data_IF_526554863590
#
_entry.id   IF_526554863590
#
_cell.length_a   1.000
_cell.length_b   1.000
_cell.length_c   1.000
_cell.angle_alpha   90.00
_cell.angle_beta   90.00
_cell.angle_gamma   90.00
#
_symmetry.space_group_name_H-M   'P 1'
#
loop_
_entity.id
_entity.type
_entity.pdbx_description
1 polymer ?
#
# COMPACT_ATOMS: atom_id res chain seq x y z
N UNK A 1 48.87 7.58 1.22
CA UNK A 1 49.58 8.31 2.51
C UNK A 1 50.13 7.81 3.40
N UNK A 2 51.32 8.38 3.17
CA UNK A 2 52.68 8.13 4.35
C UNK A 2 52.83 8.29 5.42
N UNK A 3 53.36 6.84 6.01
CA UNK A 3 53.47 6.54 7.69
C UNK A 3 54.63 7.19 8.44
N UNK A 4 54.62 7.07 9.68
CA UNK A 4 56.09 7.33 9.99
C UNK A 4 55.98 5.70 10.80
N UNK A 5 57.51 5.41 10.56
CA UNK A 5 58.76 4.31 10.54
C UNK A 5 58.62 4.24 12.58
N UNK A 6 57.53 3.80 13.22
CA UNK A 6 57.67 3.75 14.62
C UNK A 6 58.11 4.55 15.46
N UNK A 7 58.43 4.85 16.69
CA UNK A 7 58.29 5.59 17.66
C UNK A 7 59.28 6.74 17.71
N UNK A 8 58.97 8.12 17.42
CA UNK A 8 59.94 9.20 16.54
C UNK A 8 61.70 9.11 17.54
N UNK A 9 62.32 8.44 17.98
CA UNK A 9 63.46 8.59 18.42
C UNK A 9 63.60 7.19 19.39
N UNK A 10 63.90 5.72 18.71
CA UNK A 10 63.85 4.59 18.91
C UNK A 10 65.63 4.88 19.31
N UNK A 11 65.76 3.85 20.20
CA UNK A 11 67.12 3.17 20.32
C UNK A 11 67.68 2.11 19.67
N UNK A 12 68.26 2.14 18.40
CA UNK A 12 68.69 0.88 18.08
C UNK A 12 69.66 0.38 18.44
N UNK A 13 69.68 -0.75 18.83
CA UNK A 13 70.99 -1.78 19.27
C UNK A 13 71.51 -2.54 18.25
N UNK A 14 72.82 -2.74 19.05
CA UNK A 14 73.53 -3.50 17.88
C UNK A 14 72.94 -5.24 18.31
N UNK A 15 74.08 -6.00 16.87
CA UNK A 15 73.63 -7.13 16.61
C UNK A 15 73.68 -8.20 18.47
N UNK A 16 74.64 -7.72 18.94
CA UNK A 16 74.37 -8.65 20.90
C UNK A 16 73.15 -7.63 21.74
N UNK A 17 72.65 -6.54 21.07
CA UNK A 17 71.52 -6.07 21.87
C UNK A 17 72.02 -5.63 23.09
N UNK A 18 73.33 -5.23 23.33
CA UNK A 18 73.49 -5.04 24.53
C UNK A 18 74.15 -3.05 24.35
N UNK A 19 74.27 -2.77 23.27
CA UNK A 19 74.93 -1.30 23.11
C UNK A 19 74.04 -0.75 22.07
N UNK A 20 73.51 0.62 21.83
CA UNK A 20 72.93 1.25 20.69
C UNK A 20 74.37 1.09 19.85
N UNK A 21 73.22 1.13 18.78
CA UNK A 21 74.03 1.01 17.63
C UNK A 21 74.64 2.18 16.52
N UNK A 22 75.63 2.80 17.84
CA UNK A 22 76.38 3.71 17.66
C UNK A 22 77.00 4.09 16.21
N UNK A 23 76.42 5.16 15.02
CA UNK A 23 77.45 5.08 13.78
C UNK A 23 76.57 4.44 12.60
N UNK A 24 75.91 3.15 13.13
CA UNK A 24 75.29 2.46 12.22
C UNK A 24 74.15 3.39 11.51
N UNK A 25 73.62 2.51 10.35
CA UNK A 25 72.31 3.35 9.47
C UNK A 25 71.33 2.03 9.27
N UNK A 26 70.35 3.14 9.11
CA UNK A 26 68.86 1.90 8.43
C UNK A 26 68.99 2.44 6.51
N UNK A 27 69.10 1.12 5.80
CA UNK A 27 68.85 1.18 4.34
C UNK A 27 67.33 0.74 4.31
N UNK A 28 67.10 1.32 3.33
CA UNK A 28 65.39 1.07 3.04
C UNK A 28 65.81 0.32 1.48
N UNK A 29 64.46 -0.54 0.78
CA UNK A 29 64.26 -1.51 0.40
C UNK A 29 63.31 -1.46 -0.63
N UNK A 30 62.52 -1.65 -1.30
CA UNK A 30 61.60 -1.93 -1.81
C UNK A 30 60.97 -3.35 -1.70
N UNK A 31 60.11 -3.76 -0.77
CA UNK A 31 59.31 -4.92 -0.42
C UNK A 31 60.01 -6.07 -0.66
N UNK A 32 60.61 -6.89 0.10
CA UNK A 32 61.28 -8.28 -0.29
C UNK A 32 62.21 -8.29 -1.42
N UNK A 33 63.09 -7.12 -2.22
CA UNK A 33 64.21 -7.05 -2.57
C UNK A 33 65.13 -6.16 -2.14
N UNK A 34 66.57 -5.95 -2.54
CA UNK A 34 67.55 -5.26 -2.67
C UNK A 34 67.60 -3.45 -3.24
N UNK A 35 66.17 -3.86 -4.07
CA UNK A 35 66.72 -2.31 -4.72
C UNK A 35 66.37 -1.31 -3.96
N UNK A 36 67.01 0.40 -3.86
CA UNK A 36 67.01 1.21 -2.64
C UNK A 36 65.49 1.76 -3.09
N UNK A 37 65.12 2.22 -2.17
CA UNK A 37 63.69 3.17 -1.54
C UNK A 37 63.72 4.25 -1.19
N UNK A 38 63.53 5.45 -1.86
CA UNK A 38 63.34 6.46 -1.05
C UNK A 38 62.70 6.21 -0.01
N UNK A 39 62.58 7.33 1.47
CA UNK A 39 62.25 7.68 2.59
C UNK A 39 62.16 9.34 2.45
N UNK A 40 61.19 9.92 3.80
CA UNK A 40 61.02 11.55 3.57
C UNK A 40 61.09 11.91 4.99
N UNK A 41 61.51 12.73 4.85
CA UNK A 41 61.66 13.71 6.34
C UNK A 41 60.55 14.27 6.85
N UNK A 42 59.36 14.79 5.43
CA UNK A 42 57.95 15.23 6.47
C UNK A 42 57.21 14.17 5.64
N UNK A 43 55.59 14.32 6.08
CA UNK A 43 54.86 13.55 5.51
C UNK A 43 54.10 13.91 3.92
N UNK A 44 54.65 14.61 3.83
CA UNK A 44 53.73 15.46 2.60
C UNK A 44 54.87 14.94 1.15
N UNK A 45 55.62 14.28 1.54
CA UNK A 45 56.99 13.60 0.77
C UNK A 45 57.42 14.53 -0.15
N UNK A 46 58.18 15.82 0.45
CA UNK A 46 58.72 16.95 -0.09
C UNK A 46 60.49 16.76 0.11
N UNK A 47 60.78 16.54 1.09
CA UNK A 47 62.42 16.12 1.32
C UNK A 47 62.38 14.68 2.01
N UNK A 48 63.35 14.57 0.49
CA UNK A 48 63.68 12.96 0.99
C UNK A 48 65.15 12.91 1.72
N UNK A 49 64.85 11.68 2.73
CA UNK A 49 66.02 10.78 3.25
C UNK A 49 66.94 10.09 2.43
N UNK A 50 68.53 10.49 2.79
CA UNK A 50 69.51 9.47 2.72
C UNK A 50 69.38 7.98 2.28
N UNK A 51 69.78 7.45 2.15
CA UNK A 51 69.58 5.86 1.98
C UNK A 51 70.93 5.08 1.86
N UNK A 52 71.62 4.67 2.77
CA UNK A 52 71.07 4.56 4.47
C UNK A 52 70.93 5.48 5.10
N UNK A 53 70.21 5.97 5.72
CA UNK A 53 69.51 7.19 6.98
C UNK A 53 70.82 6.44 7.93
N UNK A 54 71.81 7.46 8.28
CA UNK A 54 72.67 7.10 9.51
C UNK A 54 71.70 7.51 10.75
N UNK A 55 72.73 6.79 12.00
CA UNK A 55 72.50 7.09 13.51
C UNK A 55 73.38 7.55 13.79
N UNK A 56 72.95 8.16 14.92
CA UNK A 56 73.86 9.24 15.94
C UNK A 56 74.77 7.98 16.56
N UNK A 57 75.74 8.64 17.73
CA UNK A 57 76.40 8.37 18.26
C UNK A 57 75.36 7.26 19.32
N UNK A 58 74.24 7.92 19.79
CA UNK A 58 73.33 7.26 20.62
C UNK A 58 72.18 5.88 19.61
N UNK A 59 72.59 5.61 18.96
CA UNK A 59 71.95 4.71 17.49
C UNK A 59 70.54 5.21 17.73
N UNK A 60 70.21 6.36 17.24
CA UNK A 60 69.41 7.18 16.95
C UNK A 60 69.19 7.30 15.67
N UNK A 61 67.85 7.51 15.11
CA UNK A 61 67.94 8.15 13.61
C UNK A 61 67.25 9.96 14.07
N UNK A 62 67.97 10.78 13.77
CA UNK A 62 67.72 12.40 13.68
C UNK A 62 66.62 12.93 12.69
N UNK A 63 66.28 12.11 11.87
CA UNK A 63 65.57 12.72 10.82
C UNK A 63 64.07 11.40 11.01
N UNK A 64 62.78 12.56 11.29
CA UNK A 64 61.77 11.69 10.46
C UNK A 64 61.91 10.88 10.07
N UNK A 65 61.54 9.42 9.58
CA UNK A 65 61.37 8.79 8.32
C UNK A 65 60.26 8.31 8.09
N UNK A 66 59.30 8.95 7.30
CA UNK A 66 57.97 8.43 6.27
C UNK A 66 58.38 7.78 5.42
N UNK A 67 57.83 6.15 5.26
CA UNK A 67 57.35 5.45 4.18
C UNK A 67 56.35 5.77 3.45
N UNK A 68 56.37 5.28 1.91
CA UNK A 68 54.87 5.43 1.45
C UNK A 68 54.93 3.98 0.71
N UNK A 69 53.96 3.17 1.28
CA UNK A 69 53.86 1.38 0.96
C UNK A 69 54.56 0.86 1.97
N UNK A 70 54.78 -0.57 1.50
CA UNK A 70 55.49 -1.62 2.07
C UNK A 70 57.02 -1.22 1.87
N UNK A 71 57.82 -1.70 2.79
CA UNK A 71 59.20 -1.51 2.92
C UNK A 71 60.01 -2.65 3.43
N UNK A 72 61.19 -2.71 2.72
CA UNK A 72 62.06 -3.96 3.80
C UNK A 72 62.95 -2.89 4.22
N UNK A 73 63.27 -3.21 6.01
CA UNK A 73 64.17 -2.25 6.16
C UNK A 73 65.60 -3.42 6.72
N UNK A 74 66.82 -2.56 7.12
CA UNK A 74 67.92 -3.39 7.23
C UNK A 74 68.89 -2.90 8.23
N UNK A 75 69.18 -2.69 9.60
CA UNK A 75 69.57 -1.89 10.49
C UNK A 75 71.11 -2.40 9.87
N UNK A 76 71.94 -1.95 10.16
CA UNK A 76 73.72 -2.17 9.66
C UNK A 76 74.15 -1.55 10.29
N UNK A 77 75.42 -1.81 11.19
CA UNK A 77 76.31 -1.26 12.42
C UNK A 77 76.91 -0.72 11.64
N UNK A 78 78.27 -0.04 12.04
CA UNK A 78 79.19 1.23 11.75
C UNK A 78 80.58 0.91 10.70
N UNK A 79 80.56 -0.83 10.58
CA UNK A 79 81.11 -1.48 9.53
C UNK A 79 80.56 -2.00 8.61
N UNK A 80 79.03 -1.78 8.79
CA UNK A 80 78.06 -2.09 7.12
C UNK A 80 78.01 -3.68 7.60
N UNK A 81 78.29 -4.18 8.83
CA UNK A 81 77.22 -5.19 8.76
C UNK A 81 76.09 -5.41 9.07
N UNK A 82 75.14 -6.27 8.30
CA UNK A 82 73.17 -6.69 8.89
C UNK A 82 73.61 -6.69 10.28
N UNK A 83 72.88 -6.17 11.00
CA UNK A 83 72.07 -6.44 12.65
C UNK A 83 70.91 -7.05 12.06
N UNK A 84 69.70 -6.48 11.91
CA UNK A 84 68.25 -7.02 10.85
C UNK A 84 68.27 -6.50 9.88
N UNK A 85 66.91 -7.59 9.33
CA UNK A 85 66.03 -7.11 8.83
C UNK A 85 64.67 -7.52 8.57
N UNK A 86 64.01 -6.45 8.74
CA UNK A 86 62.36 -6.60 8.83
C UNK A 86 61.32 -5.39 7.53
N UNK A 87 60.45 -6.69 7.77
CA UNK A 87 59.50 -6.19 6.93
C UNK A 87 58.62 -5.25 7.17
N UNK A 88 58.16 -3.83 6.98
CA UNK A 88 57.61 -2.96 7.68
C UNK A 88 56.27 -2.52 6.55
N UNK A 89 54.96 -3.06 6.41
CA UNK A 89 53.88 -2.90 5.93
C UNK A 89 53.12 -1.36 6.33
N UNK A 90 52.54 -0.52 5.64
CA UNK A 90 51.92 0.41 6.21
C UNK A 90 50.95 0.94 6.49
N UNK A 91 49.86 -0.52 7.16
CA UNK A 91 49.10 0.02 7.98
C UNK A 91 48.44 0.38 7.35
N UNK A 92 47.88 0.84 6.78
CA UNK A 92 46.84 1.00 5.40
C UNK A 92 46.16 -0.18 4.84
N UNK A 93 45.76 -0.71 5.15
CA UNK A 93 44.79 -1.84 4.40
C UNK A 93 44.48 -1.03 3.32
N UNK A 94 43.96 -1.95 2.12
CA UNK A 94 43.46 -0.87 0.94
C UNK A 94 41.84 -0.47 1.46
N UNK A 95 42.10 -0.39 1.65
CA UNK A 95 40.19 0.33 2.10
C UNK A 95 39.93 1.34 1.15
N UNK A 96 38.48 0.79 0.88
CA UNK A 96 37.56 1.75 0.05
C UNK A 96 37.81 2.97 -0.01
N UNK A 97 37.86 3.57 -0.68
CA UNK A 97 38.06 5.54 -0.46
C UNK A 97 36.82 5.58 -0.46
N UNK A 98 36.42 6.71 0.81
CA UNK A 98 34.99 7.07 1.08
C UNK A 98 35.38 8.61 -0.34
N UNK A 99 33.92 8.65 -0.73
CA UNK A 99 33.79 9.39 -1.96
C UNK A 99 33.29 10.76 -1.04
N UNK A 100 33.77 11.97 -1.67
CA UNK A 100 33.16 13.13 -1.03
C UNK A 100 31.75 13.43 -0.71
N UNK A 101 31.48 14.04 0.71
CA UNK A 101 30.03 14.20 1.13
C UNK A 101 29.54 14.81 0.27
N UNK A 102 28.27 14.38 0.10
CA UNK A 102 27.20 15.56 -0.77
C UNK A 102 25.58 15.19 0.03
N UNK A 103 25.36 16.63 0.16
CA UNK A 103 23.99 17.00 0.77
C UNK A 103 23.01 16.22 0.55
N UNK A 104 22.23 15.42 1.76
CA UNK A 104 21.23 14.88 1.16
C UNK A 104 21.27 13.61 0.52
N UNK A 105 22.30 13.27 1.01
CA UNK A 105 22.47 11.60 0.02
C UNK A 105 22.97 10.88 1.36
N UNK A 106 22.87 9.29 0.99
CA UNK A 106 23.21 8.25 2.44
C UNK A 106 24.32 7.37 1.13
N UNK A 107 25.29 6.94 1.76
CA UNK A 107 26.62 6.39 1.73
C UNK A 107 26.10 4.38 1.42
N UNK A 108 26.52 4.48 -0.11
CA UNK A 108 25.63 3.00 -0.44
C UNK A 108 26.74 2.49 -1.21
N UNK A 109 26.66 0.94 -1.97
CA UNK A 109 28.23 0.16 -2.46
C UNK A 109 27.16 -0.45 -3.86
N UNK A 110 27.96 -0.47 -5.12
CA UNK A 110 27.89 -1.18 -6.57
C UNK A 110 27.80 -2.43 -6.26
N UNK A 111 28.61 -2.97 -5.38
CA UNK A 111 29.59 -4.29 -5.04
C UNK A 111 31.10 -4.05 -5.70
N UNK A 112 31.37 -3.08 -5.94
CA UNK A 112 32.77 -2.88 -6.04
C UNK A 112 33.19 -1.53 -5.70
N UNK A 113 32.38 -0.61 -5.60
CA UNK A 113 32.56 0.82 -4.99
C UNK A 113 31.82 1.65 -4.25
N UNK A 114 32.27 1.84 -2.82
CA UNK A 114 31.55 2.71 -2.54
C UNK A 114 30.38 4.16 -3.05
N UNK A 115 29.70 4.54 -3.12
CA UNK A 115 29.01 5.59 -4.01
C UNK A 115 27.83 6.49 -3.25
N UNK A 116 27.55 7.80 -3.08
CA UNK A 116 26.32 8.04 -2.59
C UNK A 116 24.95 8.19 -3.44
N UNK A 117 24.34 7.48 -2.98
CA UNK A 117 22.50 7.93 -3.63
C UNK A 117 21.63 8.59 -2.85
N UNK A 118 20.89 9.40 -3.78
CA UNK A 118 19.49 10.13 -3.16
C UNK A 118 18.79 9.77 -2.37
N UNK A 119 18.46 9.96 -1.10
CA UNK A 119 17.67 9.25 0.07
C UNK A 119 16.10 9.73 -0.39
N UNK A 120 15.70 8.79 -0.85
CA UNK A 120 13.95 8.82 -1.32
C UNK A 120 13.03 8.63 0.00
N UNK A 121 12.54 10.10 0.26
CA UNK A 121 11.99 10.48 1.47
C UNK A 121 10.30 10.52 0.80
N UNK A 122 9.68 9.79 2.29
CA UNK A 122 7.84 10.02 1.45
C UNK A 122 8.05 11.21 2.35
N UNK A 123 6.90 12.36 1.37
CA UNK A 123 6.43 13.69 2.09
C UNK A 123 5.84 13.55 3.39
N UNK A 124 6.15 14.65 4.05
CA UNK A 124 5.58 14.72 5.88
C UNK A 124 3.92 14.26 5.96
N UNK A 125 4.28 13.07 6.77
CA UNK A 125 2.61 12.49 7.16
C UNK A 125 1.85 13.80 8.35
N UNK A 126 2.09 15.15 8.53
CA UNK A 126 1.62 16.09 8.94
C UNK A 126 0.60 16.31 8.41
N UNK A 127 -0.67 16.01 9.05
CA UNK A 127 -1.88 16.35 8.04
C UNK A 127 -2.92 15.35 6.89
N UNK A 128 -2.05 14.49 6.82
CA UNK A 128 -2.16 13.14 5.73
C UNK A 128 -3.44 12.48 6.10
N UNK A 129 -3.92 12.92 6.73
CA UNK A 129 -5.55 12.08 7.25
C UNK A 129 -6.12 12.28 6.37
N UNK A 130 -7.20 11.32 5.79
CA UNK A 130 -7.58 11.06 4.70
C UNK A 130 -6.94 10.99 3.20
N UNK A 131 -5.38 11.20 3.54
CA UNK A 131 -5.13 10.89 1.96
C UNK A 131 -4.24 10.00 1.72
N UNK A 132 -3.84 9.56 0.37
CA UNK A 132 -3.09 8.40 -0.17
C UNK A 132 -1.71 9.00 -0.63
N UNK A 133 -0.99 8.01 -0.46
CA UNK A 133 0.19 8.43 -1.60
C UNK A 133 -0.11 8.34 -3.18
N UNK A 134 0.34 9.57 -3.83
CA UNK A 134 0.01 9.22 -5.40
C UNK A 134 1.54 9.53 -6.22
N UNK A 135 2.21 9.36 -7.11
CA UNK A 135 3.07 9.97 -8.13
C UNK A 135 2.62 11.07 -8.68
N UNK A 136 3.22 12.02 -8.11
CA UNK A 136 2.78 13.34 -9.09
C UNK A 136 4.24 13.94 -9.70
N UNK A 137 3.98 14.26 -11.14
CA UNK A 137 5.37 14.47 -11.86
C UNK A 137 6.65 13.77 -11.34
N UNK A 138 6.74 12.27 -11.13
CA UNK A 138 7.57 11.80 -10.75
C UNK A 138 8.22 11.98 -9.50
N UNK A 139 7.51 12.58 -8.70
CA UNK A 139 7.17 12.59 -6.77
C UNK A 139 6.06 12.83 -5.99
N UNK A 140 6.60 11.74 -5.43
CA UNK A 140 5.57 11.34 -4.49
C UNK A 140 5.14 12.62 -3.57
N UNK A 141 3.59 12.31 -3.27
CA UNK A 141 2.53 13.33 -2.54
C UNK A 141 1.05 12.60 -2.11
N UNK A 142 0.90 13.61 -1.23
CA UNK A 142 -0.27 13.11 -0.46
C UNK A 142 -1.41 13.63 -1.20
N UNK A 143 -2.30 12.89 -1.84
CA UNK A 143 -3.50 13.13 -2.63
C UNK A 143 -4.81 12.40 -2.02
N UNK A 144 -5.79 13.44 -2.23
CA UNK A 144 -7.34 12.73 -1.31
C UNK A 144 -7.22 11.37 -1.76
N UNK A 145 -8.09 10.83 -0.55
CA UNK A 145 -8.66 9.51 -0.80
C UNK A 145 -9.34 9.50 -1.77
N UNK A 146 -9.84 8.66 -3.17
CA UNK A 146 -11.09 8.81 -3.79
C UNK A 146 -12.05 8.61 -3.28
N UNK A 147 -13.14 8.91 -3.32
CA UNK A 147 -14.41 8.46 -3.02
C UNK A 147 -14.91 6.95 -2.67
N UNK A 148 -15.65 6.64 -1.66
CA UNK A 148 -16.05 5.25 -1.86
C UNK A 148 -16.64 5.20 -3.03
N UNK A 149 -16.55 3.71 -3.70
CA UNK A 149 -17.17 3.55 -4.60
C UNK A 149 -18.67 3.28 -3.85
N UNK A 150 -19.38 4.65 -4.65
CA UNK A 150 -21.27 4.16 -4.64
C UNK A 150 -21.23 3.18 -5.72
N UNK A 151 -21.88 2.25 -5.36
CA UNK A 151 -23.07 1.77 -6.59
C UNK A 151 -23.70 2.55 -7.05
N UNK A 152 -23.99 2.19 -8.41
CA UNK A 152 -25.16 2.94 -9.29
C UNK A 152 -26.76 2.89 -8.50
N UNK A 153 -27.13 3.49 -7.95
CA UNK A 153 -28.96 3.59 -7.81
C UNK A 153 -29.63 2.23 -8.70
N UNK A 154 -30.18 1.09 -8.24
CA UNK A 154 -30.86 0.00 -8.73
C UNK A 154 -32.10 0.41 -9.96
N UNK A 155 -32.08 0.13 -11.21
CA UNK A 155 -33.25 0.75 -11.93
C UNK A 155 -34.74 0.51 -11.25
N UNK A 156 -34.33 -0.46 -9.84
CA UNK A 156 -35.81 -0.85 -10.06
C UNK A 156 -36.56 -0.15 -8.49
N UNK A 157 -37.25 0.56 -8.64
CA UNK A 157 -38.24 1.10 -7.09
C UNK A 157 -39.11 -0.29 -6.39
N UNK A 158 -38.33 -0.36 -5.45
CA UNK A 158 -39.63 -1.54 -4.34
C UNK A 158 -40.50 -0.43 -3.43
N UNK A 159 -41.34 0.06 -3.74
CA UNK A 159 -42.29 0.42 -2.75
C UNK A 159 -43.01 -1.16 -2.13
N UNK A 160 -43.70 -0.24 -1.08
CA UNK A 160 -44.07 -1.40 0.12
C UNK A 160 -45.29 -2.32 -0.97
N UNK A 161 -45.59 -1.70 -2.04
CA UNK A 161 -46.89 -2.28 -2.49
C UNK A 161 -46.62 -2.59 -4.05
N UNK A 162 -45.64 -1.89 -4.72
CA UNK A 162 -45.37 -2.11 -6.05
C UNK A 162 -43.93 -2.36 -6.56
N UNK A 163 -43.79 -3.32 -7.47
CA UNK A 163 -42.84 -3.53 -7.84
C UNK A 163 -42.66 -3.05 -9.41
N UNK A 164 -41.21 -2.02 -9.87
CA UNK A 164 -41.42 -1.66 -11.63
C UNK A 164 -40.29 -2.11 -12.13
N UNK A 165 -40.92 -3.01 -13.30
CA UNK A 165 -39.44 -3.31 -14.07
C UNK A 165 -39.32 -2.67 -15.25
N UNK A 166 -38.77 -1.02 -15.31
CA UNK A 166 -39.22 -0.44 -16.97
C UNK A 166 -40.42 0.25 -16.75
N UNK A 167 -41.47 -0.06 -17.91
CA UNK A 167 -42.66 0.57 -18.03
C UNK A 167 -43.60 -0.68 -17.43
N UNK A 168 -43.30 -1.86 -16.94
CA UNK A 168 -43.95 -3.10 -16.14
C UNK A 168 -44.29 -2.51 -15.12
N UNK A 169 -45.46 -3.16 -14.43
CA UNK A 169 -45.55 -2.93 -13.06
C UNK A 169 -46.40 -3.94 -12.27
N UNK A 170 -45.82 -4.51 -11.41
CA UNK A 170 -46.97 -5.04 -10.03
C UNK A 170 -47.45 -4.28 -9.39
N UNK A 171 -48.84 -4.36 -8.98
CA UNK A 171 -49.13 -3.50 -7.61
C UNK A 171 -50.12 -4.25 -7.25
N UNK A 172 -50.23 -4.60 -5.84
CA UNK A 172 -51.01 -4.93 -4.74
C UNK A 172 -51.49 -4.14 -4.02
N UNK A 173 -52.58 -4.48 -3.12
CA UNK A 173 -53.24 -4.01 -2.33
C UNK A 173 -54.45 -4.85 -1.29
N UNK A 174 -54.90 -4.09 -0.31
CA UNK A 174 -56.28 -4.80 0.51
C UNK A 174 -57.59 -3.96 0.47
N UNK A 175 -59.06 -4.39 0.06
CA UNK A 175 -59.87 -3.64 0.15
C UNK A 175 -60.83 -4.50 1.35
N UNK A 176 -61.82 -4.25 1.37
CA UNK A 176 -63.06 -4.75 2.07
C UNK A 176 -64.44 -4.55 1.42
N UNK A 177 -64.88 -5.62 0.46
CA UNK A 177 -66.27 -5.88 0.25
C UNK A 177 -67.26 -5.45 1.73
N UNK A 178 -67.86 -4.77 1.47
CA UNK A 178 -68.81 -4.41 2.31
C UNK A 178 -69.87 -5.63 2.33
N UNK A 179 -70.25 -5.44 3.81
CA UNK A 179 -71.63 -6.49 3.87
C UNK A 179 -72.93 -6.19 3.34
N UNK A 180 -73.98 -6.70 2.97
CA UNK A 180 -75.20 -6.27 2.33
C UNK A 180 -76.23 -7.38 1.98
N UNK A 181 -77.13 -6.57 2.07
CA UNK A 181 -78.41 -7.81 2.63
C UNK A 181 -78.82 -8.43 1.03
N UNK A 182 -77.95 -7.84 0.22
CA UNK A 182 -78.19 -8.72 -1.34
C UNK A 182 -77.27 -9.71 -1.37
N UNK A 183 -77.11 -10.97 -2.09
CA UNK A 183 -76.65 -11.82 -2.81
C UNK A 183 -74.98 -11.10 -3.17
N UNK A 184 -75.08 -9.85 -3.51
CA UNK A 184 -74.52 -9.20 -4.34
C UNK A 184 -73.56 -7.85 -3.32
N UNK A 185 -72.44 -8.03 -3.62
CA UNK A 185 -71.62 -6.63 -2.67
C UNK A 185 -70.40 -6.15 -3.88
N UNK A 186 -69.90 -4.86 -3.60
CA UNK A 186 -68.28 -4.78 -4.57
C UNK A 186 -67.80 -3.30 -3.81
N UNK A 187 -66.74 -3.38 -4.15
CA UNK A 187 -65.56 -2.50 -3.73
C UNK A 187 -64.71 -2.11 -4.58
N UNK A 188 -64.78 -0.68 -4.96
CA UNK A 188 -64.12 0.27 -5.85
C UNK A 188 -62.39 -0.05 -5.07
N UNK A 189 -61.31 -0.65 -6.18
CA UNK A 189 -59.87 -0.46 -5.81
C UNK A 189 -59.35 0.72 -6.95
N UNK A 190 -58.36 1.67 -6.09
CA UNK A 190 -57.79 2.73 -6.76
C UNK A 190 -55.81 2.15 -6.52
N UNK A 191 -55.56 2.37 -7.92
CA UNK A 191 -53.87 1.73 -8.23
C UNK A 191 -53.01 2.64 -8.01
N UNK A 192 -52.04 2.43 -7.09
CA UNK A 192 -51.55 3.68 -6.36
C UNK A 192 -50.81 4.65 -7.44
N UNK A 193 -50.62 3.64 -8.82
CA UNK A 193 -49.75 4.18 -9.91
C UNK A 193 -51.25 3.45 -10.94
N UNK A 194 -51.35 4.71 -12.11
CA UNK A 194 -52.54 4.19 -12.83
C UNK A 194 -51.84 3.64 -13.89
N UNK A 195 -52.69 2.37 -14.67
CA UNK A 195 -51.97 2.06 -15.81
C UNK A 195 -52.03 1.92 -16.79
N UNK A 196 -50.89 2.72 -17.77
CA UNK A 196 -51.53 2.71 -19.23
C UNK A 196 -51.77 1.62 -19.74
N UNK A 197 -51.78 0.32 -19.72
CA UNK A 197 -52.51 -1.03 -20.04
C UNK A 197 -52.46 -1.90 -18.90
N UNK A 198 -53.37 -1.94 -18.30
CA UNK A 198 -53.75 -2.92 -17.41
C UNK A 198 -54.17 -4.22 -17.93
N UNK A 199 -53.31 -5.67 -17.77
CA UNK A 199 -53.62 -6.83 -18.05
C UNK A 199 -54.09 -7.99 -18.02
N UNK A 200 -53.90 -7.77 -15.98
CA UNK A 200 -54.61 -8.58 -15.12
C UNK A 200 -55.14 -7.96 -13.70
N UNK A 201 -56.18 -8.27 -13.59
CA UNK A 201 -56.24 -7.93 -12.24
C UNK A 201 -57.18 -9.32 -11.36
N UNK A 202 -56.69 -9.86 -10.44
CA UNK A 202 -56.52 -10.92 -9.61
C UNK A 202 -56.65 -10.30 -7.99
N UNK A 203 -57.83 -10.59 -7.23
CA UNK A 203 -58.37 -10.66 -5.94
C UNK A 203 -58.27 -11.84 -5.52
N UNK A 204 -57.72 -12.06 -4.79
CA UNK A 204 -58.58 -13.03 -3.49
C UNK A 204 -59.07 -13.05 -2.22
N UNK A 205 -60.07 -13.42 -1.41
CA UNK A 205 -60.44 -13.74 -0.42
C UNK A 205 -60.03 -14.61 0.96
N UNK A 206 -59.60 -14.52 1.28
CA UNK A 206 -59.57 -15.73 3.06
C UNK A 206 -60.86 -16.28 3.26
N UNK A 207 -60.81 -17.86 3.65
CA UNK A 207 -62.49 -18.14 4.10
C UNK A 207 -63.04 -17.37 5.13
N UNK A 208 -64.49 -16.68 4.70
CA UNK A 208 -65.12 -15.54 5.47
C UNK A 208 -66.54 -15.90 5.17
N UNK A 209 -66.99 -16.35 6.20
CA UNK A 209 -68.41 -16.64 6.69
C UNK A 209 -69.50 -15.63 6.45
N UNK A 210 -69.69 -15.43 4.85
CA UNK A 210 -70.91 -14.51 4.88
C UNK A 210 -72.17 -14.74 5.07
N UNK A 211 -72.12 -15.89 5.76
CA UNK A 211 -73.63 -16.31 6.89
C UNK A 211 -73.49 -17.25 7.87
N UNK A 212 -74.67 -17.40 8.04
CA UNK A 212 -74.82 -18.66 10.03
C UNK A 212 -74.21 -20.15 9.40
N UNK A 213 -73.20 -20.39 8.34
CA UNK A 213 -72.77 -21.63 7.80
C UNK A 213 -71.67 -21.72 7.43
N UNK A 214 -70.60 -20.64 6.98
CA UNK A 214 -69.88 -20.94 6.37
C UNK A 214 -69.55 -20.68 4.57
N UNK A 215 -70.68 -20.54 4.20
CA UNK A 215 -70.80 -20.22 2.78
C UNK A 215 -69.55 -19.17 2.38
N UNK A 216 -68.56 -19.60 0.81
CA UNK A 216 -67.94 -18.69 0.56
C UNK A 216 -68.75 -17.48 -0.65
N UNK A 217 -67.83 -16.91 -1.04
CA UNK A 217 -68.35 -15.99 -1.91
C UNK A 217 -67.59 -16.12 -3.34
N UNK A 218 -68.08 -16.04 -4.27
CA UNK A 218 -67.32 -16.60 -6.30
C UNK A 218 -66.96 -14.38 -6.44
N UNK A 219 -65.22 -14.53 -5.90
CA UNK A 219 -65.27 -12.80 -6.61
C UNK A 219 -65.03 -12.93 -8.35
N UNK A 220 -65.17 -11.67 -8.83
CA UNK A 220 -65.30 -11.21 -9.85
C UNK A 220 -64.70 -10.41 -10.25
N UNK A 221 -63.56 -9.32 -11.18
CA UNK A 221 -63.99 -7.94 -11.45
C UNK A 221 -64.17 -7.34 -12.40
N UNK A 222 -64.80 -6.04 -12.34
CA UNK A 222 -65.30 -5.35 -13.60
C UNK A 222 -64.56 -4.25 -13.08
N UNK A 223 -65.17 -3.11 -14.72
CA UNK A 223 -64.39 -1.44 -14.67
C UNK A 223 -62.91 -1.85 -15.07
N UNK A 224 -62.50 -3.29 -15.68
CA UNK A 224 -61.57 -2.77 -17.03
C UNK A 224 -61.40 -3.66 -17.77
N UNK A 225 -61.33 -3.27 -18.89
CA UNK A 225 -60.80 -4.22 -19.77
C UNK A 225 -59.38 -4.24 -20.00
N UNK A 226 -59.20 -5.59 -20.58
CA UNK A 226 -57.84 -5.72 -20.63
C UNK A 226 -56.62 -4.95 -21.91
N UNK A 227 -55.81 -4.47 -21.58
CA UNK A 227 -55.02 -4.05 -22.47
C UNK A 227 -55.14 -2.30 -22.62
N UNK A 228 -56.38 -1.78 -21.81
CA UNK A 228 -56.53 -0.77 -21.97
C UNK A 228 -55.92 0.07 -20.46
N UNK A 229 -56.21 1.34 -20.44
CA UNK A 229 -55.54 2.31 -19.38
C UNK A 229 -56.78 2.52 -18.37
N UNK A 230 -56.37 2.18 -16.84
CA UNK A 230 -57.34 1.95 -15.69
C UNK A 230 -56.14 3.04 -14.84
N UNK A 231 -57.01 3.55 -13.74
CA UNK A 231 -56.81 3.88 -12.90
C UNK A 231 -56.84 3.36 -11.62
N UNK A 232 -58.35 1.93 -11.52
CA UNK A 232 -58.65 1.20 -10.58
C UNK A 232 -59.51 0.65 -11.28
N UNK A 233 -60.37 -0.56 -10.75
CA UNK A 233 -61.23 -1.31 -11.43
C UNK A 233 -62.57 -1.39 -9.70
N UNK A 234 -63.40 -2.79 -9.90
CA UNK A 234 -64.21 -2.84 -9.17
C UNK A 234 -64.37 -4.50 -8.71
N UNK A 235 -64.03 -5.08 -7.82
CA UNK A 235 -64.16 -6.01 -7.33
C UNK A 235 -65.12 -6.53 -6.67
N UNK A 236 -65.95 -7.88 -7.06
CA UNK A 236 -67.19 -8.07 -6.77
C UNK A 236 -67.18 -9.33 -5.88
N UNK A 237 -68.53 -9.40 -4.89
CA UNK A 237 -68.82 -10.60 -4.65
C UNK A 237 -70.25 -10.87 -5.12
N UNK A 238 -69.97 -12.11 -5.03
CA UNK A 238 -71.40 -13.09 -5.36
C UNK A 238 -71.41 -14.14 -4.73
N UNK A 239 -72.77 -14.38 -4.38
CA UNK A 239 -73.05 -15.83 -3.44
C UNK A 239 -74.23 -16.55 -3.73
N UNK A 240 -74.91 -15.78 -5.00
CA UNK A 240 -76.19 -16.64 -5.90
C UNK A 240 -75.25 -18.01 -6.20
N UNK A 241 -76.05 -18.90 -6.08
CA UNK A 241 -75.47 -20.31 -6.30
C UNK A 241 -76.27 -20.49 -7.76
N UNK A 242 -76.05 -21.14 -8.55
CA UNK A 242 -76.12 -21.65 -9.95
C UNK A 242 -77.35 -22.97 -9.55
N UNK A 243 -78.35 -22.10 -8.43
CA UNK A 243 -79.90 -23.39 -8.26
C UNK A 243 -80.72 -23.47 -6.85
N UNK A 244 -79.95 -22.59 -6.34
CA UNK A 244 -80.65 -23.09 -4.60
C UNK A 244 -80.81 -21.40 -4.17
N UNK A 245 -81.10 -21.61 -2.66
CA UNK A 245 -81.03 -20.13 -2.28
C UNK A 245 -79.92 -19.25 -1.87
N UNK A 246 -79.57 -18.39 -2.40
CA UNK A 246 -78.50 -17.85 -2.42
C UNK A 246 -78.60 -16.83 -1.10
N UNK A 247 -77.32 -16.66 -0.46
CA UNK A 247 -77.51 -16.05 1.02
C UNK A 247 -76.82 -14.73 1.19
N UNK A 248 -77.85 -13.83 1.62
CA UNK A 248 -76.97 -12.69 1.54
C UNK A 248 -76.12 -12.55 2.52
N UNK A 249 -74.97 -11.23 1.60
CA UNK A 249 -73.58 -11.16 2.33
C UNK A 249 -73.63 -10.86 3.66
N UNK A 250 -73.62 -11.29 4.90
CA UNK A 250 -74.16 -10.97 6.40
C UNK A 250 -73.11 -10.26 7.01
N UNK A 251 -71.77 -10.46 6.56
CA UNK A 251 -70.36 -9.96 6.99
C UNK A 251 -69.41 -9.30 5.99
N UNK A 252 -68.52 -8.05 6.11
CA UNK A 252 -67.84 -7.60 5.37
C UNK A 252 -66.28 -8.74 5.06
N UNK A 253 -66.00 -8.48 3.54
CA UNK A 253 -65.10 -9.32 3.25
C UNK A 253 -64.41 -8.92 2.88
N UNK A 254 -62.95 -9.51 3.37
CA UNK A 254 -61.46 -8.89 3.33
C UNK A 254 -61.19 -9.81 2.07
N UNK A 255 -60.44 -8.52 1.18
CA UNK A 255 -59.93 -8.99 -0.21
C UNK A 255 -58.36 -8.67 0.10
N UNK A 256 -57.34 -9.53 -0.67
CA UNK A 256 -56.16 -8.93 -1.07
C UNK A 256 -56.66 -8.55 -3.09
N UNK A 257 -55.58 -8.26 -3.41
CA UNK A 257 -55.42 -8.08 -4.72
C UNK A 257 -54.32 -7.98 -5.72
N UNK A 258 -53.60 -8.49 -6.86
CA UNK A 258 -52.46 -8.48 -7.52
C UNK A 258 -53.34 -7.68 -8.55
N UNK A 259 -52.75 -6.66 -9.18
CA UNK A 259 -53.24 -6.10 -10.78
C UNK A 259 -51.67 -5.79 -11.27
N UNK A 260 -51.34 -5.98 -12.67
CA UNK A 260 -49.97 -6.31 -13.35
C UNK A 260 -50.66 -5.74 -14.60
N UNK A 261 -49.93 -4.87 -15.32
CA UNK A 261 -49.39 -4.14 -16.68
C UNK A 261 -48.42 -3.22 -16.15
N UNK A 262 -48.49 -2.08 -17.39
CA UNK A 262 -48.48 -1.12 -18.08
C UNK A 262 -48.20 0.25 -17.28
N UNK A 263 -47.08 0.63 -16.89
CA UNK A 263 -47.60 2.63 -15.94
C UNK A 263 -46.90 3.11 -16.89
N UNK A 264 -46.92 4.56 -16.50
CA UNK A 264 -45.83 5.49 -17.07
C UNK A 264 -44.33 5.45 -16.79
N UNK A 265 -43.49 5.65 -17.11
CA UNK A 265 -42.15 5.62 -17.50
C UNK A 265 -42.03 6.40 -16.21
#
# INVERSE_FOLDING_TARGET
MSYRFYNPAPVLHDLLGIEPCAGGSLAFFDRGTTTPRLTWADAEQQVPNPNPVPLDSSGRVNNNVWLDGGYTVVLKDAAGQTVWTRDVDSGSGAGQAIPTLITGQFLTNDGSNLAWAPVLELPDPTGAEGHQLEVVSGIPAWAPKPPPFVPPEPDWDVGAKTLVLGGFAIQTGNATIPASSNYISSVGITFEKPFTELFYVGPAAGIVSVGSFGAGVTLSVTGYTPGMASSGCTINANCTDDGGDGRAIASPVPVAWVAIGKVAA
#
